data_IF_311621749635
#
_entry.id   IF_311621749635
#
_cell.length_a   1.000
_cell.length_b   1.000
_cell.length_c   1.000
_cell.angle_alpha   90.00
_cell.angle_beta   90.00
_cell.angle_gamma   90.00
#
_symmetry.space_group_name_H-M   'P 1'
#
loop_
_entity.id
_entity.type
_entity.pdbx_description
1 polymer ?
#
# COMPACT_ATOMS: atom_id res chain seq x y z
N UNK A 1 -1.57 -16.82 -25.59
CA UNK A 1 -0.83 -16.61 -24.84
C UNK A 1 0.40 -18.04 -24.94
N UNK A 2 1.90 -17.94 -25.36
CA UNK A 2 2.48 -19.34 -25.13
C UNK A 2 2.68 -19.77 -23.49
N UNK A 3 2.22 -21.39 -23.67
CA UNK A 3 2.28 -21.82 -22.74
C UNK A 3 3.50 -21.87 -21.95
N UNK A 4 4.46 -21.94 -22.06
CA UNK A 4 6.08 -21.87 -21.31
C UNK A 4 6.33 -20.07 -20.74
N UNK A 5 5.65 -19.20 -21.93
CA UNK A 5 5.77 -18.15 -20.96
C UNK A 5 4.53 -17.74 -20.02
N UNK A 6 3.88 -18.37 -20.25
CA UNK A 6 2.56 -18.49 -18.77
C UNK A 6 3.30 -19.23 -17.61
N UNK A 7 3.61 -20.19 -18.34
CA UNK A 7 4.48 -21.17 -17.02
C UNK A 7 5.27 -20.13 -16.27
N UNK A 8 6.63 -19.64 -17.09
CA UNK A 8 7.47 -18.86 -16.56
C UNK A 8 7.54 -17.83 -16.09
N UNK A 9 5.62 -16.77 -16.05
CA UNK A 9 5.45 -15.51 -15.51
C UNK A 9 4.61 -16.43 -13.99
N UNK A 10 3.93 -17.39 -13.93
CA UNK A 10 4.00 -18.13 -12.94
C UNK A 10 4.73 -18.47 -12.10
N UNK A 11 6.21 -18.91 -12.58
CA UNK A 11 7.03 -19.16 -11.28
C UNK A 11 7.24 -18.27 -10.79
N UNK A 12 7.67 -17.35 -11.66
CA UNK A 12 8.03 -15.75 -10.90
C UNK A 12 7.21 -14.94 -9.75
N UNK A 13 5.75 -15.41 -10.24
CA UNK A 13 5.03 -14.51 -9.53
C UNK A 13 4.79 -15.79 -7.80
N UNK A 14 4.50 -16.78 -8.22
CA UNK A 14 4.84 -17.96 -6.93
C UNK A 14 6.51 -17.59 -6.52
N UNK A 15 7.41 -17.28 -6.81
CA UNK A 15 8.98 -17.04 -6.20
C UNK A 15 8.44 -16.00 -5.49
N UNK A 16 7.86 -14.62 -5.76
CA UNK A 16 7.98 -13.23 -5.59
C UNK A 16 6.70 -13.54 -4.31
N UNK A 17 6.16 -14.35 -4.35
CA UNK A 17 4.96 -14.42 -3.08
C UNK A 17 5.73 -15.64 -1.84
N UNK A 18 6.44 -16.54 -2.21
CA UNK A 18 6.72 -17.15 -1.66
C UNK A 18 8.50 -16.91 -0.81
N UNK A 19 9.37 -16.25 -1.49
CA UNK A 19 10.81 -16.50 -1.05
C UNK A 19 10.91 -15.51 0.11
N UNK A 20 10.31 -14.26 -0.37
CA UNK A 20 10.55 -13.44 1.08
C UNK A 20 10.59 -14.35 2.57
N UNK A 21 9.55 -15.23 2.49
CA UNK A 21 9.08 -15.25 3.56
C UNK A 21 9.74 -16.93 3.58
N UNK A 22 10.24 -18.10 2.86
CA UNK A 22 11.01 -18.50 3.61
C UNK A 22 12.99 -18.81 3.16
N UNK A 23 13.64 -17.08 2.53
CA UNK A 23 14.59 -17.22 2.11
C UNK A 23 15.22 -15.86 2.78
N UNK A 24 16.03 -15.90 3.79
CA UNK A 24 16.87 -14.93 5.11
C UNK A 24 17.02 -13.89 4.16
N UNK A 25 18.23 -14.28 3.47
CA UNK A 25 18.47 -13.12 2.20
C UNK A 25 17.91 -12.60 1.58
N UNK A 26 16.50 -13.14 0.99
CA UNK A 26 15.78 -12.30 0.47
C UNK A 26 14.87 -11.22 0.79
N UNK A 27 14.39 -11.67 2.72
CA UNK A 27 14.07 -10.86 3.21
C UNK A 27 14.54 -9.71 3.43
N UNK A 28 16.02 -9.41 3.91
CA UNK A 28 16.85 -8.56 4.26
C UNK A 28 17.21 -7.89 2.87
N UNK A 29 17.17 -7.86 1.57
CA UNK A 29 17.40 -7.69 0.58
C UNK A 29 16.26 -7.92 0.00
N UNK A 30 14.95 -7.04 0.10
CA UNK A 30 13.89 -7.43 -0.92
C UNK A 30 13.82 -6.51 -1.92
N UNK A 31 14.30 -5.61 -1.94
CA UNK A 31 14.05 -4.37 -3.36
C UNK A 31 15.00 -4.87 -4.28
N UNK A 32 15.98 -5.15 -3.75
CA UNK A 32 17.31 -6.20 -5.09
C UNK A 32 16.26 -7.32 -5.31
N UNK A 33 15.72 -8.04 -4.87
CA UNK A 33 15.14 -9.62 -4.94
C UNK A 33 13.71 -9.41 -5.88
N UNK A 34 13.01 -8.43 -5.82
CA UNK A 34 11.68 -7.92 -6.40
C UNK A 34 12.08 -7.13 -8.00
N UNK A 35 13.69 -6.35 -7.85
CA UNK A 35 13.97 -5.94 -8.96
C UNK A 35 14.23 -6.99 -9.95
N UNK A 36 15.02 -7.67 -9.52
CA UNK A 36 15.75 -9.24 -10.86
C UNK A 36 14.40 -9.66 -11.19
N UNK A 37 13.30 -9.86 -10.23
CA UNK A 37 12.19 -10.33 -10.37
C UNK A 37 11.37 -9.81 -11.80
N UNK A 38 11.45 -8.55 -11.69
CA UNK A 38 10.47 -7.53 -11.94
C UNK A 38 11.30 -7.25 -13.62
N UNK A 39 13.10 -7.31 -13.60
CA UNK A 39 13.67 -7.73 -14.62
C UNK A 39 13.53 -9.22 -15.65
N UNK A 40 13.34 -9.93 -14.98
CA UNK A 40 12.83 -11.62 -15.33
C UNK A 40 11.42 -11.53 -16.10
N UNK A 41 10.47 -11.04 -15.32
CA UNK A 41 9.25 -10.88 -15.69
C UNK A 41 9.04 -10.05 -17.05
N UNK A 42 9.83 -8.88 -17.02
CA UNK A 42 9.15 -8.24 -18.10
C UNK A 42 10.06 -8.80 -19.32
N UNK A 43 11.13 -9.20 -19.26
CA UNK A 43 12.16 -10.05 -20.26
C UNK A 43 11.23 -11.22 -20.78
N UNK A 44 10.36 -11.78 -20.09
CA UNK A 44 9.06 -13.08 -20.43
C UNK A 44 8.44 -12.62 -20.82
N UNK A 45 7.88 -11.48 -20.51
CA UNK A 45 6.61 -10.53 -21.00
C UNK A 45 6.61 -10.60 -22.54
N UNK A 46 7.68 -9.93 -23.26
CA UNK A 46 8.48 -9.68 -24.08
C UNK A 46 8.00 -10.54 -25.33
N UNK A 47 7.69 -11.78 -24.45
CA UNK A 47 7.97 -13.08 -25.98
C UNK A 47 6.16 -13.60 -26.03
N UNK A 48 5.57 -12.74 -25.11
CA UNK A 48 3.81 -12.85 -24.86
C UNK A 48 3.42 -11.76 -26.30
N UNK A 49 2.36 -12.94 -27.09
CA UNK A 49 1.84 -12.36 -28.15
C UNK A 49 0.34 -11.69 -27.84
N UNK A 50 0.18 -10.39 -27.55
CA UNK A 50 -1.42 -10.21 -27.11
C UNK A 50 -1.24 -9.49 -28.32
N UNK A 51 -2.63 -9.27 -29.09
CA UNK A 51 -3.15 -8.63 -29.96
C UNK A 51 -3.86 -6.94 -29.80
N UNK A 52 -2.55 -6.28 -30.35
CA UNK A 52 -3.12 -5.05 -30.09
C UNK A 52 -2.33 -4.56 -29.01
N UNK A 53 -1.48 -5.47 -27.84
CA UNK A 53 -0.93 -4.92 -26.69
C UNK A 53 0.71 -5.23 -26.72
N UNK A 54 1.50 -3.68 -26.72
CA UNK A 54 2.36 -4.08 -26.59
C UNK A 54 2.95 -4.48 -24.98
N UNK A 55 3.83 -5.74 -25.10
CA UNK A 55 4.20 -6.73 -23.52
C UNK A 55 5.73 -6.27 -23.42
N UNK A 56 6.45 -6.76 -22.72
CA UNK A 56 7.93 -6.63 -22.27
C UNK A 56 8.52 -4.82 -22.54
N UNK A 57 9.43 -5.22 -22.40
CA UNK A 57 10.59 -4.09 -22.61
C UNK A 57 10.30 -3.25 -23.52
N UNK A 58 9.80 -1.86 -23.47
CA UNK A 58 9.92 -0.29 -24.03
C UNK A 58 10.77 1.03 -23.62
N UNK A 59 10.96 1.46 -24.19
CA UNK A 59 11.82 2.67 -23.52
C UNK A 59 10.52 3.40 -22.50
N UNK A 60 9.21 3.67 -22.70
CA UNK A 60 8.25 3.91 -22.21
C UNK A 60 8.06 3.22 -20.33
N UNK A 61 8.28 2.14 -20.51
CA UNK A 61 8.43 1.51 -18.93
C UNK A 61 9.64 1.15 -18.74
N UNK A 62 10.98 1.63 -19.21
CA UNK A 62 11.91 2.35 -18.38
C UNK A 62 11.87 3.41 -18.27
N UNK A 63 11.93 4.24 -18.89
CA UNK A 63 11.40 5.99 -18.63
C UNK A 63 10.32 5.89 -17.63
N UNK A 64 9.21 5.01 -17.78
CA UNK A 64 8.60 5.40 -16.22
C UNK A 64 9.15 5.03 -14.77
N UNK A 65 9.86 3.59 -15.18
CA UNK A 65 10.34 3.03 -14.19
C UNK A 65 11.74 3.85 -12.92
N UNK A 66 12.19 4.82 -14.22
CA UNK A 66 13.03 5.54 -13.84
C UNK A 66 12.78 7.09 -13.30
N UNK A 67 12.09 7.59 -14.03
CA UNK A 67 11.52 8.92 -13.59
C UNK A 67 10.05 8.53 -12.24
N UNK A 68 9.08 7.41 -12.31
CA UNK A 68 8.02 7.54 -11.16
C UNK A 68 8.73 7.61 -9.97
N UNK A 69 9.73 7.48 -9.38
CA UNK A 69 10.49 7.47 -7.82
C UNK A 69 10.52 9.23 -7.72
N UNK A 70 10.94 9.66 -8.53
CA UNK A 70 11.02 11.25 -8.29
C UNK A 70 9.79 11.77 -9.51
N UNK A 71 8.60 11.04 -9.48
CA UNK A 71 8.19 12.72 -10.16
C UNK A 71 6.43 11.63 -9.95
N UNK A 72 5.72 11.57 -9.13
CA UNK A 72 4.38 11.17 -8.66
C UNK A 72 3.30 12.24 -8.82
N UNK A 73 3.69 13.80 -8.93
CA UNK A 73 2.97 14.72 -8.49
C UNK A 73 4.18 16.20 -8.76
N UNK A 74 3.36 17.40 -9.17
CA UNK A 74 3.95 18.36 -9.24
C UNK A 74 3.38 19.44 -8.34
N UNK A 75 4.14 20.00 -7.59
CA UNK A 75 3.66 21.30 -6.19
C UNK A 75 4.25 22.63 -6.86
N UNK A 76 3.65 23.29 -7.77
CA UNK A 76 4.18 24.90 -8.13
C UNK A 76 5.33 24.23 -9.33
N UNK A 77 4.80 23.40 -10.06
CA UNK A 77 5.64 22.74 -10.94
C UNK A 77 6.72 22.15 -10.98
N UNK A 78 7.43 22.07 -9.89
CA UNK A 78 8.85 21.10 -9.34
C UNK A 78 8.01 19.41 -9.13
N UNK A 79 8.20 18.85 -10.07
CA UNK A 79 8.14 16.73 -9.41
C UNK A 79 8.55 16.87 -8.20
N UNK A 80 7.60 15.85 -7.42
CA UNK A 80 7.88 15.27 -6.30
C UNK A 80 7.52 14.27 -6.53
N UNK A 81 9.02 13.26 -5.97
CA UNK A 81 8.51 11.53 -5.97
C UNK A 81 8.37 11.48 -4.45
N UNK A 82 8.36 10.00 -4.34
CA UNK A 82 8.83 9.31 -2.98
C UNK A 82 10.22 9.46 -2.24
N UNK A 83 10.98 9.53 -3.09
CA UNK A 83 12.09 9.43 -3.00
C UNK A 83 12.62 10.49 -2.32
N UNK A 84 11.96 12.03 -2.77
CA UNK A 84 12.62 13.22 -2.75
C UNK A 84 11.87 13.56 -1.04
N UNK A 85 10.44 12.92 -0.73
CA UNK A 85 9.70 13.12 0.40
C UNK A 85 10.43 12.02 1.15
N UNK A 86 10.76 11.69 1.30
CA UNK A 86 11.67 10.13 2.01
C UNK A 86 13.08 10.68 2.30
N UNK A 87 13.42 11.83 1.39
CA UNK A 87 14.39 12.03 1.91
C UNK A 87 14.59 13.15 2.49
N UNK A 88 13.69 14.21 2.52
CA UNK A 88 13.79 15.39 2.97
C UNK A 88 13.12 15.30 4.42
N UNK A 89 12.03 14.54 4.39
CA UNK A 89 11.49 14.36 5.84
C UNK A 89 12.12 13.55 6.63
N UNK A 90 13.27 12.64 5.88
CA UNK A 90 14.24 12.12 6.61
C UNK A 90 15.52 13.15 7.53
N UNK A 91 15.71 14.05 6.87
CA UNK A 91 16.60 14.90 7.22
C UNK A 91 15.41 16.08 7.82
N UNK A 92 14.54 16.36 7.99
CA UNK A 92 13.89 17.18 8.83
C UNK A 92 13.35 16.71 10.07
N UNK A 93 13.24 15.39 10.26
CA UNK A 93 13.39 14.02 11.27
C UNK A 93 14.76 14.90 12.12
N UNK A 94 15.86 14.14 11.47
CA UNK A 94 17.40 14.31 11.54
C UNK A 94 17.76 15.70 12.41
N UNK A 95 17.28 16.86 12.34
CA UNK A 95 17.52 18.02 12.30
C UNK A 95 15.93 18.82 13.39
N UNK A 96 14.98 17.95 13.41
CA UNK A 96 14.22 18.82 14.20
C UNK A 96 13.80 17.55 15.39
N UNK A 97 14.70 16.54 15.33
CA UNK A 97 14.21 15.03 16.65
C UNK A 97 14.17 15.56 17.66
N UNK A 98 15.16 16.73 18.81
CA UNK A 98 14.97 17.10 20.07
C UNK A 98 13.26 17.70 20.79
N UNK A 99 13.08 18.58 19.42
CA UNK A 99 11.93 18.93 19.30
C UNK A 99 10.22 17.85 18.84
N UNK A 100 10.48 17.19 18.44
CA UNK A 100 9.71 16.17 17.92
C UNK A 100 9.73 15.48 19.19
N UNK A 101 10.33 14.49 19.69
CA UNK A 101 10.96 13.77 21.48
C UNK A 101 9.87 14.26 22.43
N UNK A 102 10.60 16.24 22.42
CA UNK A 102 9.45 17.12 23.32
C UNK A 102 8.18 17.30 23.29
N UNK A 103 7.60 17.18 21.80
CA UNK A 103 6.50 17.50 21.41
C UNK A 103 5.45 15.59 22.15
N UNK A 104 6.00 14.71 21.20
CA UNK A 104 5.70 13.74 21.69
C UNK A 104 5.36 13.19 23.15
N UNK A 105 6.51 13.25 24.04
CA UNK A 105 6.56 13.20 25.61
C UNK A 105 5.30 14.47 25.57
N UNK A 106 5.52 15.35 25.51
CA UNK A 106 4.29 16.24 26.28
C UNK A 106 2.51 15.89 25.82
N UNK A 107 2.79 15.21 24.57
CA UNK A 107 1.31 14.69 24.38
C UNK A 107 0.93 13.66 25.12
N UNK A 108 1.76 12.77 25.24
CA UNK A 108 1.92 11.00 26.10
C UNK A 108 1.29 11.51 27.39
N UNK A 109 2.17 12.64 27.89
CA UNK A 109 1.80 12.97 29.47
C UNK A 109 0.73 13.51 29.51
N UNK A 110 0.03 14.18 28.44
CA UNK A 110 -1.46 15.00 28.32
C UNK A 110 -2.35 13.91 28.17
N UNK A 111 -2.06 12.84 27.14
CA UNK A 111 -3.39 12.31 27.00
C UNK A 111 -2.70 10.65 26.86
N UNK A 112 -3.44 9.84 27.13
CA UNK A 112 -3.47 8.85 27.49
C UNK A 112 -3.00 7.83 26.04
N UNK A 113 -1.84 6.70 26.47
CA UNK A 113 -2.10 6.10 25.20
C UNK A 113 -3.45 5.37 24.24
N UNK A 114 -4.32 5.15 24.93
CA UNK A 114 -5.67 4.32 24.79
C UNK A 114 -6.59 5.65 24.12
N UNK A 115 -6.33 6.73 23.63
CA UNK A 115 -6.65 7.87 23.21
C UNK A 115 -5.61 8.42 21.95
N UNK A 116 -4.35 8.04 22.11
CA UNK A 116 -3.50 8.62 21.39
C UNK A 116 -3.83 7.48 19.88
N UNK A 117 -3.49 6.39 20.28
CA UNK A 117 -3.33 5.27 19.51
C UNK A 117 -4.47 5.17 18.57
N UNK A 118 -5.82 5.37 19.01
CA UNK A 118 -7.18 5.04 17.85
C UNK A 118 -6.66 6.34 17.62
N UNK A 119 -7.02 7.39 17.96
CA UNK A 119 -7.14 8.91 17.48
C UNK A 119 -6.38 8.91 16.09
N UNK A 120 -4.62 8.68 16.20
CA UNK A 120 -3.83 8.26 15.56
C UNK A 120 -4.29 7.82 14.36
N UNK A 121 -4.51 6.54 14.30
CA UNK A 121 -5.06 5.59 13.43
C UNK A 121 -6.51 6.07 12.68
N UNK A 122 -7.20 6.84 13.34
CA UNK A 122 -8.39 7.13 12.43
C UNK A 122 -7.83 8.93 11.53
N UNK A 123 -7.10 9.93 12.53
CA UNK A 123 -6.78 11.27 11.71
C UNK A 123 -5.79 10.96 10.95
N UNK A 124 -4.68 9.97 10.44
CA UNK A 124 -4.05 9.84 9.44
C UNK A 124 -4.42 8.72 8.41
N UNK A 125 -5.36 8.09 8.71
CA UNK A 125 -6.49 7.09 8.13
C UNK A 125 -6.90 8.33 7.23
N UNK A 126 -7.98 8.65 7.52
CA UNK A 126 -8.90 9.87 6.91
C UNK A 126 -8.12 10.86 5.92
N UNK A 127 -6.80 11.91 7.09
CA UNK A 127 -6.12 12.28 6.33
C UNK A 127 -4.94 11.60 5.09
N UNK A 128 -4.80 10.62 4.83
CA UNK A 128 -4.45 10.33 3.73
C UNK A 128 -4.87 10.70 2.38
N UNK A 129 -6.01 10.74 1.91
CA UNK A 129 -6.99 11.01 0.78
C UNK A 129 -6.31 12.52 0.65
N UNK A 130 -6.13 13.20 1.66
CA UNK A 130 -5.61 14.86 1.18
C UNK A 130 -4.06 14.94 1.07
N UNK A 131 -2.97 13.99 2.11
CA UNK A 131 -1.79 14.65 2.39
C UNK A 131 -0.86 13.61 1.57
N UNK A 132 -1.50 12.50 0.68
CA UNK A 132 -1.08 11.37 0.56
C UNK A 132 -0.83 9.84 1.58
N UNK A 133 -1.06 9.08 1.30
CA UNK A 133 -0.17 7.81 2.08
C UNK A 133 0.97 7.64 2.39
N UNK A 134 1.75 8.49 1.65
CA UNK A 134 2.95 7.97 1.57
C UNK A 134 3.63 9.32 2.94
N UNK A 135 3.10 10.42 2.95
CA UNK A 135 2.92 11.22 3.87
C UNK A 135 2.43 10.67 5.14
N UNK A 136 1.30 10.54 5.24
CA UNK A 136 0.74 9.87 6.17
C UNK A 136 1.13 9.02 7.17
N UNK A 137 1.84 7.89 5.86
CA UNK A 137 3.03 6.71 6.25
C UNK A 137 4.14 7.47 7.18
N UNK A 138 4.79 8.59 6.72
CA UNK A 138 6.02 8.85 7.39
C UNK A 138 5.93 9.09 8.92
N UNK A 139 4.65 10.03 8.68
CA UNK A 139 4.51 10.49 9.92
C UNK A 139 3.75 9.70 10.91
N UNK A 140 3.06 8.55 10.70
CA UNK A 140 2.58 7.74 11.22
C UNK A 140 4.05 6.79 12.34
N UNK A 141 4.84 6.64 11.35
CA UNK A 141 6.43 6.02 11.71
C UNK A 141 6.77 6.62 12.98
N UNK A 142 6.88 8.43 12.47
CA UNK A 142 7.93 9.02 13.77
C UNK A 142 7.07 8.98 15.09
N UNK A 143 5.61 8.76 15.18
CA UNK A 143 4.95 9.01 16.09
C UNK A 143 4.81 7.63 16.76
N UNK A 144 5.25 6.35 16.21
CA UNK A 144 5.25 5.24 16.77
C UNK A 144 6.13 4.79 17.18
N UNK A 145 7.25 5.51 16.69
CA UNK A 145 8.45 4.89 16.79
C UNK A 145 8.65 5.78 18.47
N UNK A 146 8.34 6.64 18.58
CA UNK A 146 8.00 7.38 19.48
C UNK A 146 7.57 7.36 20.86
N UNK A 147 6.60 6.69 20.15
CA UNK A 147 5.73 6.30 21.69
C UNK A 147 5.93 4.92 22.15
N UNK A 148 6.10 4.85 23.74
CA UNK A 148 6.51 3.93 24.24
C UNK A 148 5.40 2.81 24.67
N UNK A 149 5.65 1.98 23.55
CA UNK A 149 5.02 1.04 23.19
C UNK A 149 5.88 -0.20 23.33
N UNK A 150 5.58 -1.85 23.89
CA UNK A 150 6.55 -2.52 23.47
C UNK A 150 6.08 -2.98 21.93
N UNK A 151 7.30 -4.01 21.81
CA UNK A 151 7.81 -4.58 20.75
C UNK A 151 6.32 -4.29 19.75
N UNK A 152 5.68 -5.92 20.54
CA UNK A 152 4.76 -6.56 19.65
C UNK A 152 3.25 -5.82 19.58
N UNK A 153 3.02 -4.94 20.44
CA UNK A 153 2.17 -3.88 20.51
C UNK A 153 2.54 -2.78 18.89
N UNK A 154 3.52 -2.83 19.35
CA UNK A 154 4.25 -1.72 17.85
C UNK A 154 4.02 -2.21 16.69
N UNK A 155 4.39 -3.26 16.22
CA UNK A 155 4.14 -4.23 15.50
C UNK A 155 2.82 -4.14 14.81
N UNK A 156 1.69 -4.38 15.99
CA UNK A 156 0.53 -4.56 15.34
C UNK A 156 -0.31 -3.38 15.06
N UNK A 157 -0.28 -2.39 15.95
CA UNK A 157 -0.41 -1.18 16.11
C UNK A 157 0.11 -0.36 14.28
N UNK A 158 1.75 -0.55 14.37
CA UNK A 158 1.93 -0.21 12.73
C UNK A 158 1.24 -0.81 12.13
N UNK A 159 0.68 -2.02 11.50
CA UNK A 159 0.13 -2.88 10.47
C UNK A 159 -1.09 -2.46 10.60
N UNK A 160 -1.88 -2.12 11.88
CA UNK A 160 -3.30 -1.72 11.70
C UNK A 160 -3.43 -0.38 10.98
N UNK A 161 -2.80 0.42 11.17
CA UNK A 161 -2.83 1.94 11.23
C UNK A 161 -2.20 2.17 9.64
N UNK A 162 -1.01 1.46 8.81
CA UNK A 162 -1.21 0.99 7.45
C UNK A 162 -2.42 0.33 6.64
N UNK A 163 -3.18 -0.16 7.20
CA UNK A 163 -4.12 -0.36 6.83
C UNK A 163 -5.41 0.91 6.88
N UNK A 164 -5.55 1.00 7.59
CA UNK A 164 -6.25 2.58 7.94
C UNK A 164 -5.83 3.74 6.97
N UNK A 165 -4.28 3.98 6.70
CA UNK A 165 -4.02 4.62 5.38
C UNK A 165 -4.25 4.32 4.26
N UNK A 166 -3.74 3.41 4.06
CA UNK A 166 -3.81 2.65 2.47
C UNK A 166 -5.63 2.26 2.26
N UNK A 167 -6.37 2.20 2.62
CA UNK A 167 -8.14 2.22 2.65
C UNK A 167 -8.05 3.49 2.74
N UNK A 168 -8.04 4.61 3.77
CA UNK A 168 -8.38 5.64 3.79
C UNK A 168 -8.15 6.84 2.40
N UNK A 169 -6.96 6.47 1.83
CA UNK A 169 -6.26 7.16 0.74
C UNK A 169 -6.96 6.81 -0.64
N UNK A 170 -7.53 6.14 -0.36
CA UNK A 170 -8.36 5.56 -1.44
C UNK A 170 -9.84 6.26 -1.72
N UNK A 171 -10.14 7.71 -1.04
CA UNK A 171 -11.50 8.19 -1.34
C UNK A 171 -10.99 9.78 -2.30
N UNK A 172 -9.81 10.33 -2.70
CA UNK A 172 -9.80 11.01 -3.52
C UNK A 172 -8.30 10.23 -4.36
N UNK A 173 -8.48 11.53 -5.27
CA UNK A 173 -7.27 11.13 -6.23
C UNK A 173 -6.10 11.58 -5.74
N UNK A 174 -5.95 12.77 -5.06
CA UNK A 174 -4.84 13.28 -3.74
C UNK A 174 -3.63 11.89 -2.87
N UNK A 175 -4.37 10.77 -2.41
CA UNK A 175 -4.39 9.67 -1.52
C UNK A 175 -3.45 9.13 -2.35
N UNK A 176 -3.64 8.43 -3.21
CA UNK A 176 -2.75 7.57 -3.74
C UNK A 176 -2.72 7.09 -5.79
N UNK A 177 -1.49 6.77 -5.90
CA UNK A 177 -1.41 6.43 -8.08
C UNK A 177 -2.87 5.76 -8.27
N UNK A 178 -3.14 4.60 -7.55
CA UNK A 178 -4.32 3.91 -7.96
C UNK A 178 -5.76 4.75 -8.07
N UNK A 179 -5.99 6.20 -7.12
CA UNK A 179 -7.17 6.31 -7.07
C UNK A 179 -7.11 7.71 -8.58
N UNK A 180 -5.79 8.37 -8.21
CA UNK A 180 -5.56 9.10 -9.84
C UNK A 180 -5.50 8.34 -11.26
N UNK A 181 -5.14 6.82 -11.13
CA UNK A 181 -5.61 6.11 -12.75
C UNK A 181 -7.05 6.00 -12.36
N UNK A 182 -7.32 5.45 -11.62
CA UNK A 182 -9.18 5.18 -11.87
C UNK A 182 -9.92 6.60 -12.00
N UNK A 183 -9.66 7.94 -11.58
CA UNK A 183 -10.55 9.02 -12.10
C UNK A 183 -9.95 9.37 -13.54
N UNK A 184 -8.87 9.38 -13.72
CA UNK A 184 -8.36 9.39 -15.10
C UNK A 184 -8.92 8.61 -15.86
N UNK A 185 -8.86 7.66 -15.97
CA UNK A 185 -9.88 5.95 -16.45
C UNK A 185 -11.35 6.37 -16.83
N UNK A 186 -11.59 6.68 -15.94
CA UNK A 186 -13.54 6.91 -15.69
C UNK A 186 -13.60 8.58 -15.85
N UNK A 187 -12.61 9.15 -16.55
CA UNK A 187 -13.13 10.63 -16.39
C UNK A 187 -14.24 11.45 -17.74
N UNK A 188 -14.45 10.17 -18.89
CA UNK A 188 -15.09 10.44 -19.77
C UNK A 188 -16.91 9.09 -19.31
N UNK A 189 -17.29 9.43 -20.37
CA UNK A 189 -19.01 8.42 -20.62
C UNK A 189 -18.38 7.28 -20.49
N UNK A 190 -19.55 6.69 -19.33
CA UNK A 190 -19.83 6.52 -18.84
C UNK A 190 -20.15 7.37 -17.20
N UNK A 191 -19.18 7.24 -16.55
CA UNK A 191 -18.93 7.55 -15.46
C UNK A 191 -18.82 9.39 -15.33
N UNK A 192 -18.12 10.16 -15.87
CA UNK A 192 -17.63 11.27 -15.98
C UNK A 192 -16.99 11.68 -14.74
N UNK A 193 -16.18 10.98 -14.25
CA UNK A 193 -15.77 10.45 -12.73
C UNK A 193 -14.65 12.11 -12.74
N UNK A 194 -15.09 12.76 -11.62
CA UNK A 194 -14.37 14.37 -11.13
C UNK A 194 -13.83 13.76 -9.89
N UNK A 195 -12.93 14.50 -9.33
CA UNK A 195 -12.48 14.41 -7.90
C UNK A 195 -13.37 13.94 -6.92
N UNK A 196 -14.38 13.84 -6.58
CA UNK A 196 -15.07 13.92 -5.53
C UNK A 196 -15.97 12.30 -5.53
N UNK A 197 -15.86 11.66 -7.40
CA UNK A 197 -16.53 10.64 -7.52
C UNK A 197 -16.38 9.59 -6.21
N UNK A 198 -14.94 8.94 -5.87
CA UNK A 198 -14.47 8.15 -5.30
C UNK A 198 -15.10 8.37 -3.67
N UNK A 199 -15.25 9.73 -3.48
CA UNK A 199 -16.17 9.71 -2.00
C UNK A 199 -17.19 9.51 -2.40
N UNK A 200 -18.09 10.00 -3.36
CA UNK A 200 -19.45 9.91 -3.55
C UNK A 200 -19.64 7.88 -3.25
N UNK A 201 -18.71 7.05 -3.96
CA UNK A 201 -18.98 5.71 -4.18
C UNK A 201 -18.05 4.67 -2.84
N UNK A 202 -17.12 5.28 -2.45
CA UNK A 202 -16.23 4.33 -1.37
C UNK A 202 -16.43 5.02 -0.02
N UNK A 203 -17.00 6.28 0.18
CA UNK A 203 -16.86 6.82 1.44
C UNK A 203 -17.69 6.07 2.71
N UNK A 204 -18.85 5.39 2.68
CA UNK A 204 -19.56 4.68 3.38
C UNK A 204 -19.21 3.14 3.56
N UNK A 205 -18.09 2.66 2.93
CA UNK A 205 -17.09 1.46 3.14
C UNK A 205 -16.12 2.02 3.68
N UNK A 206 -15.04 2.67 2.89
CA UNK A 206 -13.90 3.88 3.90
C UNK A 206 -13.99 3.86 5.10
N UNK A 207 -14.71 5.06 5.24
CA UNK A 207 -14.93 5.83 6.77
C UNK A 207 -15.23 4.71 7.67
N UNK A 208 -16.63 3.83 7.75
CA UNK A 208 -16.81 2.77 8.78
C UNK A 208 -15.38 2.03 9.12
N UNK A 209 -14.54 1.84 7.83
CA UNK A 209 -13.53 0.84 8.15
C UNK A 209 -12.48 1.36 8.78
N UNK A 210 -12.04 2.56 8.84
CA UNK A 210 -10.94 3.37 9.22
C UNK A 210 -11.29 3.56 10.48
N UNK A 211 -12.52 3.84 11.15
CA UNK A 211 -12.72 4.24 12.65
C UNK A 211 -12.45 2.74 13.27
N UNK A 212 -13.04 1.73 12.07
CA UNK A 212 -13.23 0.15 12.74
C UNK A 212 -11.43 -0.27 13.38
N UNK A 213 -10.65 0.42 12.39
CA UNK A 213 -9.50 0.13 12.55
C UNK A 213 -8.32 0.71 13.57
N UNK A 214 -9.07 1.84 14.06
CA UNK A 214 -8.86 2.97 15.16
C UNK A 214 -9.34 2.17 16.39
N UNK A 215 -10.61 1.36 16.58
CA UNK A 215 -10.84 0.58 17.77
C UNK A 215 -10.23 -0.26 17.63
N UNK A 216 -10.04 -1.34 16.68
CA UNK A 216 -8.91 -2.66 16.72
C UNK A 216 -7.50 -2.08 17.21
N UNK A 217 -7.15 -0.83 16.62
CA UNK A 217 -5.69 -0.36 16.97
C UNK A 217 -5.81 0.16 18.71
N UNK A 218 -6.99 0.40 19.59
CA UNK A 218 -6.89 0.39 20.64
C UNK A 218 -7.02 -1.01 21.65
N UNK A 219 -7.58 -2.17 20.79
CA UNK A 219 -7.92 -3.49 21.43
C UNK A 219 -6.89 -4.26 21.30
N UNK A 220 -5.75 -4.02 20.39
CA UNK A 220 -4.80 -4.24 20.51
C UNK A 220 -3.46 -3.69 21.38
N UNK A 221 -3.44 -2.22 21.97
CA UNK A 221 -2.89 -2.06 22.29
C UNK A 221 -2.95 -2.44 23.81
N UNK A 222 -4.19 -2.60 24.07
CA UNK A 222 -5.23 -3.15 25.46
C UNK A 222 -4.33 -4.62 25.56
N UNK A 223 -4.10 -5.59 24.70
CA UNK A 223 -4.42 -6.90 24.57
C UNK A 223 -2.74 -6.99 24.94
N UNK A 224 -1.69 -6.06 24.29
CA UNK A 224 -0.39 -6.32 24.21
C UNK A 224 0.22 -5.31 24.79
N UNK A 225 0.33 -4.12 25.37
CA UNK A 225 0.88 -3.37 26.65
C UNK A 225 -0.15 -4.23 27.63
N UNK A 226 0.91 -5.09 28.62
CA UNK A 226 0.67 -5.64 29.68
C UNK A 226 1.19 -4.57 31.12
N UNK A 227 2.72 -3.89 30.89
CA UNK A 227 2.93 -3.56 31.58
C UNK A 227 2.99 -1.90 31.56
N UNK A 228 2.51 -0.89 32.20
CA UNK A 228 3.45 0.40 32.16
C UNK A 228 4.65 0.71 32.64
N UNK A 229 5.27 -0.21 32.49
CA UNK A 229 6.46 0.24 32.71
C UNK A 229 7.47 1.87 31.92
N UNK A 230 8.33 1.98 32.98
CA UNK A 230 8.48 3.70 32.34
C UNK A 230 9.13 3.68 31.18
N UNK A 231 8.80 2.97 30.35
CA UNK A 231 9.37 3.03 28.83
C UNK A 231 9.34 4.44 28.46
N UNK A 232 10.83 5.35 28.77
CA UNK A 232 11.26 6.55 28.14
C UNK A 232 10.97 6.25 26.58
N UNK A 233 10.17 7.43 26.21
CA UNK A 233 10.70 7.58 24.75
C UNK A 233 11.71 7.68 24.16
N UNK A 234 12.31 7.08 23.42
CA UNK A 234 14.01 6.94 22.79
C UNK A 234 13.38 7.30 21.52
N UNK A 235 13.73 8.30 20.91
CA UNK A 235 13.65 8.98 19.53
C UNK A 235 15.12 7.99 19.46
N UNK A 236 15.37 7.12 18.86
CA UNK A 236 16.74 6.96 18.22
C UNK A 236 16.82 8.11 16.90
N UNK A 237 17.98 8.41 16.97
CA UNK A 237 18.81 9.42 15.94
C UNK A 237 19.33 8.57 14.78
N UNK A 238 18.40 8.31 13.98
CA UNK A 238 19.07 7.95 12.88
C UNK A 238 20.13 8.89 11.96
N UNK A 239 21.23 8.35 11.95
CA UNK A 239 22.65 8.75 10.59
C UNK A 239 21.63 8.96 9.32
N UNK A 240 22.37 10.01 8.78
CA UNK A 240 22.26 10.71 7.88
C UNK A 240 22.19 9.61 6.75
N UNK A 241 23.79 8.67 6.72
CA UNK A 241 23.59 7.73 5.56
C UNK A 241 22.89 7.09 5.62
N UNK A 242 22.07 6.59 6.97
CA UNK A 242 20.65 5.76 6.93
C UNK A 242 19.20 5.96 6.08
N UNK A 243 19.51 7.20 5.93
CA UNK A 243 18.47 7.80 5.49
C UNK A 243 18.42 8.17 3.84
N UNK A 244 19.55 8.48 3.57
CA UNK A 244 20.26 7.83 1.77
C UNK A 244 20.16 7.02 1.51
N UNK A 245 20.47 5.80 1.97
CA UNK A 245 20.16 4.49 1.96
C UNK A 245 18.86 3.82 1.46
N UNK A 246 18.29 4.60 2.64
CA UNK A 246 16.55 4.48 2.60
C UNK A 246 15.79 4.61 1.29
N UNK A 247 16.45 5.95 1.17
CA UNK A 247 15.76 6.55 0.24
C UNK A 247 16.07 6.23 -1.15
N UNK A 248 17.75 5.41 -1.65
CA UNK A 248 18.14 4.33 -2.82
C UNK A 248 17.11 3.26 -2.53
N UNK A 249 16.97 2.11 -1.47
CA UNK A 249 16.35 1.27 -0.90
C UNK A 249 14.47 1.18 -1.75
N UNK A 250 14.11 2.50 -1.49
CA UNK A 250 12.85 2.75 -2.13
C UNK A 250 12.76 3.24 -3.27
N UNK A 251 13.84 3.91 -3.98
CA UNK A 251 14.15 3.73 -5.59
C UNK A 251 13.89 2.65 -6.20
N UNK A 252 14.68 1.97 -5.78
CA UNK A 252 14.70 0.83 -5.92
C UNK A 252 13.57 -0.55 -5.89
N UNK A 253 13.05 -0.33 -5.06
CA UNK A 253 11.89 -0.44 -4.76
C UNK A 253 10.57 -0.22 -6.02
N UNK A 254 10.31 0.77 -6.26
CA UNK A 254 9.54 1.59 -7.01
C UNK A 254 9.92 1.06 -8.39
N UNK A 255 11.09 0.97 -8.97
CA UNK A 255 11.26 0.66 -10.00
C UNK A 255 10.78 -1.32 -10.17
N UNK A 256 11.81 -2.02 -9.08
CA UNK A 256 10.75 -2.94 -9.54
C UNK A 256 9.32 -3.50 -9.75
N UNK A 257 8.27 -2.33 -9.37
CA UNK A 257 7.28 -2.66 -8.83
C UNK A 257 6.52 -2.23 -10.33
N UNK A 258 7.20 -1.27 -10.74
CA UNK A 258 7.07 -0.93 -11.92
C UNK A 258 7.02 -2.35 -13.10
N UNK A 259 8.17 -2.68 -13.08
CA UNK A 259 8.74 -3.86 -14.32
C UNK A 259 8.29 -4.93 -13.69
N UNK A 260 7.53 -5.56 -12.49
CA UNK A 260 6.88 -6.46 -11.91
C UNK A 260 5.24 -6.31 -12.79
N UNK A 261 4.54 -4.80 -12.49
CA UNK A 261 3.68 -4.71 -13.20
C UNK A 261 3.84 -4.82 -14.94
N UNK A 262 4.47 -4.64 -15.39
CA UNK A 262 4.63 -4.20 -16.74
C UNK A 262 4.70 -6.12 -17.64
N UNK A 263 5.88 -6.96 -16.28
CA UNK A 263 5.99 -8.08 -16.91
C UNK A 263 5.08 -9.30 -16.55
N UNK A 264 4.09 -8.45 -15.56
CA UNK A 264 2.87 -9.44 -15.35
C UNK A 264 1.78 -9.20 -16.11
N UNK A 265 1.37 -8.05 -16.98
CA UNK A 265 0.66 -7.46 -17.62
C UNK A 265 -0.35 -8.90 -18.84
N UNK A 266 0.44 -9.33 -19.21
CA UNK A 266 -0.31 -10.24 -20.05
C UNK A 266 -1.22 -11.65 -19.40
N UNK A 267 -0.49 -12.03 -17.79
CA UNK A 267 -1.26 -12.94 -17.27
C UNK A 267 -2.65 -12.21 -16.75
N UNK A 268 -2.45 -11.05 -16.36
CA UNK A 268 -3.71 -10.23 -16.05
C UNK A 268 -4.36 -10.21 -17.11
N UNK A 269 -4.38 -9.45 -18.46
CA UNK A 269 -4.95 -9.44 -19.45
C UNK A 269 -5.80 -10.57 -19.85
N UNK A 270 -4.99 -11.76 -19.93
CA UNK A 270 -5.91 -12.74 -20.41
C UNK A 270 -6.23 -13.32 -19.05
N UNK A 271 -6.34 -13.51 -18.21
CA UNK A 271 -6.84 -14.45 -17.16
C UNK A 271 -7.69 -13.48 -16.52
N UNK A 272 -7.48 -12.64 -16.31
CA UNK A 272 -8.10 -11.46 -14.44
C UNK A 272 -9.08 -11.15 -15.52
N UNK A 273 -9.28 -10.19 -16.92
CA UNK A 273 -10.52 -9.65 -16.94
C UNK A 273 -11.65 -10.28 -17.64
N UNK A 274 -11.31 -12.00 -17.48
CA UNK A 274 -12.64 -12.56 -17.75
C UNK A 274 -13.75 -13.16 -17.05
N UNK A 275 -13.05 -12.38 -15.91
CA UNK A 275 -13.96 -12.71 -14.26
C UNK A 275 -14.84 -12.24 -13.70
N UNK A 276 -16.17 -12.75 -13.20
CA UNK A 276 -17.03 -12.06 -12.86
C UNK A 276 -16.38 -11.08 -11.52
N UNK A 277 -17.21 -10.02 -11.21
CA UNK A 277 -16.98 -8.99 -10.10
C UNK A 277 -17.31 -10.38 -8.56
N UNK A 278 -17.69 -10.80 -8.67
CA UNK A 278 -17.12 -11.59 -6.76
C UNK A 278 -15.79 -12.35 -7.35
N UNK A 279 -16.09 -13.10 -8.27
CA UNK A 279 -14.28 -13.23 -8.49
C UNK A 279 -13.31 -12.59 -8.81
N UNK A 280 -13.57 -11.50 -9.33
CA UNK A 280 -12.29 -10.48 -9.52
C UNK A 280 -11.99 -9.99 -8.12
N UNK A 281 -13.34 -9.25 -7.31
CA UNK A 281 -12.86 -9.35 -5.95
C UNK A 281 -11.99 -10.05 -4.86
N UNK A 282 -11.66 -11.52 -4.93
CA UNK A 282 -11.07 -12.06 -4.80
C UNK A 282 -9.71 -12.24 -5.35
N UNK A 283 -9.79 -12.17 -6.56
CA UNK A 283 -8.33 -12.57 -7.37
C UNK A 283 -7.67 -11.27 -7.26
N UNK A 284 -8.25 -10.23 -7.07
CA UNK A 284 -7.14 -8.76 -6.29
C UNK A 284 -6.30 -8.77 -5.26
N UNK A 285 -6.93 -10.34 -4.68
CA UNK A 285 -5.94 -10.36 -3.47
C UNK A 285 -4.41 -10.39 -3.76
N UNK A 286 -4.64 -10.41 -5.35
CA UNK A 286 -2.83 -10.42 -5.96
C UNK A 286 -2.25 -9.47 -5.07
N UNK A 287 -3.16 -7.93 -5.30
CA UNK A 287 -2.59 -6.73 -4.70
C UNK A 287 -1.71 -7.25 -4.12
N UNK A 288 -1.87 -7.80 -2.82
CA UNK A 288 -0.64 -8.21 -1.71
C UNK A 288 0.72 -8.05 -1.83
N UNK A 289 0.98 -8.49 -3.31
CA UNK A 289 2.19 -8.86 -3.59
C UNK A 289 2.68 -7.63 -4.68
N UNK A 290 1.58 -7.69 -5.71
CA UNK A 290 1.54 -6.45 -6.63
C UNK A 290 0.92 -5.44 -6.34
N UNK A 291 1.84 -4.21 -6.51
CA UNK A 291 1.56 -2.44 -6.61
C UNK A 291 -0.13 -2.76 -7.34
N UNK A 292 -1.04 -2.30 -5.83
CA UNK A 292 -2.59 -1.99 -6.34
C UNK A 292 -2.49 -1.08 -8.01
N UNK A 293 -1.80 0.14 -7.37
CA UNK A 293 -1.86 0.94 -8.73
C UNK A 293 -1.55 0.36 -10.43
N UNK A 294 -1.04 -0.52 -10.35
CA UNK A 294 -0.60 -1.01 -11.59
C UNK A 294 -1.89 -1.90 -11.99
N UNK A 295 -2.12 -2.71 -10.72
CA UNK A 295 -3.35 -3.43 -11.06
C UNK A 295 -4.84 -2.73 -11.53
N UNK A 296 -4.64 -1.63 -10.95
CA UNK A 296 -5.79 -0.82 -11.10
C UNK A 296 -5.73 -0.08 -12.96
N UNK A 297 -4.59 -0.03 -13.20
CA UNK A 297 -4.30 0.26 -14.66
C UNK A 297 -4.62 -0.45 -15.40
N UNK A 298 -4.42 -2.13 -15.17
CA UNK A 298 -5.08 -3.37 -16.16
C UNK A 298 -6.14 -3.09 -15.85
N UNK A 299 -6.80 -3.46 -14.86
CA UNK A 299 -8.32 -4.11 -14.97
C UNK A 299 -9.36 -2.61 -14.89
N UNK A 300 -9.11 -1.32 -14.23
CA UNK A 300 -10.35 -0.48 -14.75
C UNK A 300 -10.70 -0.27 -15.44
N UNK A 301 -11.85 0.17 -16.45
CA UNK A 301 -12.16 0.08 -17.73
C UNK A 301 -13.47 0.93 -17.68
N UNK A 302 -13.81 1.88 -18.22
CA UNK A 302 -15.49 2.24 -18.59
C UNK A 302 -16.43 1.34 -18.95
N UNK A 303 -15.59 0.46 -19.66
CA UNK A 303 -16.58 -0.75 -19.69
C UNK A 303 -17.29 -1.90 -18.75
N UNK A 304 -16.52 -1.36 -17.57
CA UNK A 304 -16.86 -2.26 -16.42
C UNK A 304 -18.19 -1.42 -15.81
N UNK A 305 -19.11 -2.45 -15.22
CA UNK A 305 -20.15 -1.80 -14.26
C UNK A 305 -19.31 -1.18 -12.91
N UNK A 306 -20.63 -0.28 -12.57
CA UNK A 306 -20.35 0.19 -10.85
C UNK A 306 -19.93 -0.53 -10.09
N UNK A 307 -20.79 -1.46 -9.80
CA UNK A 307 -20.18 -2.50 -8.57
C UNK A 307 -19.21 -3.53 -9.15
N UNK A 308 -18.50 -3.60 -10.23
CA UNK A 308 -17.14 -4.25 -10.46
C UNK A 308 -15.96 -3.05 -10.02
N UNK A 309 -16.49 -1.96 -10.57
CA UNK A 309 -15.27 -1.14 -10.33
C UNK A 309 -15.32 -0.71 -8.73
N UNK A 310 -16.18 -0.62 -8.24
CA UNK A 310 -16.57 -0.82 -6.69
C UNK A 310 -15.54 -2.12 -5.82
N UNK A 311 -16.01 -3.00 -6.16
CA UNK A 311 -15.87 -4.16 -5.75
C UNK A 311 -14.14 -4.48 -6.10
N UNK A 312 -13.63 -4.14 -6.99
CA UNK A 312 -12.03 -4.10 -7.65
C UNK A 312 -11.53 -3.10 -6.73
N UNK A 313 -11.95 -2.00 -6.52
CA UNK A 313 -11.28 -0.90 -5.59
C UNK A 313 -11.04 -1.66 -4.31
N UNK A 314 -12.22 -1.68 -3.69
CA UNK A 314 -12.05 -2.82 -2.66
C UNK A 314 -11.34 -3.31 -2.07
N UNK A 315 -11.36 -4.29 -3.16
CA UNK A 315 -10.34 -5.74 -3.08
C UNK A 315 -8.78 -4.76 -2.96
N UNK A 316 -8.19 -4.15 -3.85
CA UNK A 316 -7.25 -3.76 -3.70
C UNK A 316 -6.84 -2.89 -2.96
N UNK A 317 -7.29 -2.07 -2.51
CA UNK A 317 -7.46 -1.04 -1.11
C UNK A 317 -7.00 -1.70 0.31
N UNK A 318 -8.03 -3.03 0.14
CA UNK A 318 -7.52 -4.04 1.52
C UNK A 318 -6.58 -5.04 1.22
N UNK A 319 -6.32 -5.36 0.30
CA UNK A 319 -5.67 -6.69 0.19
C UNK A 319 -3.98 -5.98 -0.27
N UNK A 320 -3.71 -4.80 -0.74
CA UNK A 320 -2.61 -4.22 -0.43
C UNK A 320 -2.22 -3.74 0.71
N UNK A 321 -3.00 -4.09 1.75
CA UNK A 321 -2.36 -3.80 3.16
C UNK A 321 -1.87 -4.96 4.05
N UNK A 322 -2.15 -6.31 3.52
CA UNK A 322 -1.65 -7.80 3.62
C UNK A 322 -0.17 -8.50 4.25
N UNK A 323 0.67 -7.71 3.21
CA UNK A 323 1.43 -7.65 3.09
C UNK A 323 2.50 -6.12 2.77
N UNK A 324 3.92 -6.53 2.92
CA UNK A 324 4.80 -5.41 2.38
C UNK A 324 4.47 -4.49 1.35
N UNK A 325 5.27 -5.54 0.74
CA UNK A 325 4.84 -4.86 -1.16
C UNK A 325 3.45 -4.72 -1.66
N UNK A 326 2.63 -5.02 -0.74
CA UNK A 326 1.16 -4.22 -1.62
C UNK A 326 0.39 -2.89 -1.57
N UNK A 327 1.54 -2.14 -0.79
CA UNK A 327 1.40 -0.88 -0.78
C UNK A 327 2.37 0.09 -0.11
N UNK A 328 3.03 1.36 -0.74
CA UNK A 328 4.02 1.79 -0.40
C UNK A 328 3.66 2.20 1.22
N UNK A 329 3.06 2.72 1.73
CA UNK A 329 2.78 3.13 3.47
C UNK A 329 3.56 1.99 3.89
N UNK A 330 3.14 0.65 3.34
CA UNK A 330 4.03 -0.88 4.40
C UNK A 330 5.42 -1.02 4.44
N UNK A 331 5.83 -0.12 3.38
CA UNK A 331 6.90 -0.52 2.71
C UNK A 331 8.12 0.45 3.45
N UNK A 332 7.25 1.69 3.75
CA UNK A 332 7.88 2.92 4.10
C UNK A 332 7.77 2.65 5.87
N UNK A 333 6.51 2.10 6.76
CA UNK A 333 6.67 1.58 8.11
C UNK A 333 7.66 0.31 7.99
N UNK A 334 7.45 -0.27 7.38
CA UNK A 334 8.16 -1.94 7.68
C UNK A 334 10.01 -1.46 8.09
N UNK A 335 10.27 -0.87 6.47
CA UNK A 335 11.73 -0.11 7.00
C UNK A 335 12.52 0.86 8.33
N UNK A 336 11.28 1.63 8.22
CA UNK A 336 11.82 2.49 9.47
C UNK A 336 11.47 1.81 10.82
N UNK A 337 10.56 1.10 11.23
CA UNK A 337 10.13 0.58 11.98
C UNK A 337 10.90 -1.18 12.25
N UNK A 338 11.92 -2.06 11.47
CA UNK A 338 12.40 -2.84 11.29
C UNK A 338 11.72 -4.23 11.23
N UNK A 339 10.04 -4.05 10.92
CA UNK A 339 9.33 -5.28 10.99
C UNK A 339 9.61 -5.99 10.18
N UNK A 340 10.14 -7.55 9.98
CA UNK A 340 10.25 -7.95 8.91
C UNK A 340 9.02 -8.30 8.34
N UNK A 341 8.89 -8.92 7.34
CA UNK A 341 8.31 -9.66 5.98
C UNK A 341 6.85 -11.09 6.87
N UNK A 342 7.84 -11.52 7.87
CA UNK A 342 6.98 -12.36 8.63
C UNK A 342 6.14 -11.96 9.75
N UNK A 343 7.14 -10.81 10.46
CA UNK A 343 6.20 -9.83 11.49
C UNK A 343 4.72 -9.97 10.54
N UNK A 344 5.29 -8.90 9.67
CA UNK A 344 4.18 -8.52 9.27
C UNK A 344 2.98 -9.20 8.77
N UNK A 345 3.14 -10.17 7.66
CA UNK A 345 2.01 -11.04 7.16
C UNK A 345 1.41 -12.26 8.20
N UNK A 346 2.28 -12.13 9.39
CA UNK A 346 1.39 -12.77 11.00
C UNK A 346 0.31 -11.66 11.18
N UNK A 347 0.06 -10.56 10.86
CA UNK A 347 -0.88 -9.55 11.34
C UNK A 347 -2.14 -9.39 10.12
N UNK A 348 -0.79 -8.83 8.88
CA UNK A 348 -1.43 -8.12 7.87
C UNK A 348 -2.82 -8.93 7.21
N UNK A 349 -2.21 -10.30 6.84
CA UNK A 349 -2.94 -11.68 6.18
C UNK A 349 -4.48 -11.94 7.22
N UNK A 350 -4.23 -12.18 8.67
CA UNK A 350 -5.58 -12.48 9.14
C UNK A 350 -6.37 -11.23 9.08
N UNK A 351 -6.17 -9.88 9.63
CA UNK A 351 -6.25 -8.81 8.91
C UNK A 351 -6.84 -8.34 7.63
N UNK A 352 -6.24 -8.56 6.76
CA UNK A 352 -6.71 -8.06 5.50
C UNK A 352 -7.91 -9.07 4.71
N UNK A 353 -7.71 -10.68 5.48
CA UNK A 353 -8.75 -11.66 4.77
C UNK A 353 -9.88 -11.55 5.41
N UNK A 354 -10.12 -10.98 6.91
CA UNK A 354 -11.23 -10.76 7.68
C UNK A 354 -11.81 -9.62 7.11
N UNK A 355 -11.24 -8.39 6.71
CA UNK A 355 -11.55 -7.38 6.06
C UNK A 355 -12.18 -7.79 5.06
N UNK A 356 -11.08 -8.53 3.84
CA UNK A 356 -12.10 -8.61 2.50
C UNK A 356 -13.32 -9.51 3.04
N UNK A 357 -13.82 -10.30 3.54
CA UNK A 357 -14.48 -11.35 4.08
C UNK A 357 -16.18 -10.36 4.27
N UNK A 358 -15.46 -9.75 5.51
CA UNK A 358 -16.97 -8.52 5.86
C UNK A 358 -17.11 -7.12 4.86
N UNK A 359 -16.09 -7.02 3.35
CA UNK A 359 -16.54 -6.34 2.66
C UNK A 359 -17.36 -7.30 1.33
N UNK A 360 -16.53 -8.16 1.12
CA UNK A 360 -17.03 -9.27 0.56
C UNK A 360 -19.34 -9.92 0.78
N UNK A 361 -19.22 -9.58 1.93
CA UNK A 361 -20.87 -9.32 2.41
C UNK A 361 -21.29 -8.17 2.45
N UNK A 362 -21.01 -7.32 3.05
CA UNK A 362 -21.73 -6.03 2.72
C UNK A 362 -21.47 -5.95 1.24
N UNK A 363 -20.65 -5.94 0.38
CA UNK A 363 -20.94 -5.62 -1.24
C UNK A 363 -21.66 -6.46 -2.01
N UNK A 364 -22.28 -7.91 -1.55
CA UNK A 364 -22.48 -8.98 -2.81
C UNK A 364 -23.68 -9.69 -1.65
N UNK A 365 -24.00 -9.54 -0.34
CA UNK A 365 -25.01 -9.94 0.34
C UNK A 365 -26.36 -9.38 -0.35
N UNK A 366 -26.37 -7.89 -0.05
CA UNK A 366 -27.30 -7.05 -0.73
C UNK A 366 -28.29 -7.52 -2.26
N UNK A 367 -27.03 -7.58 -3.16
CA UNK A 367 -27.31 -7.79 -4.35
C UNK A 367 -27.90 -9.05 -4.59
N UNK A 368 -27.58 -9.91 -4.05
CA UNK A 368 -28.13 -11.76 -3.83
C UNK A 368 -29.65 -11.70 -3.59
N UNK A 369 -29.98 -10.89 -2.68
CA UNK A 369 -30.97 -10.83 -2.09
C UNK A 369 -32.25 -9.52 -2.32
N UNK A 370 -31.34 -9.39 -3.87
CA UNK A 370 -32.48 -8.27 -4.77
C UNK A 370 -32.61 -7.22 -3.85
N UNK A 371 -31.55 -6.68 -2.84
CA UNK A 371 -31.89 -5.42 -2.31
C UNK A 371 -30.48 -4.24 -2.26
N UNK A 372 -30.41 -4.45 -3.49
CA UNK A 372 -29.27 -3.07 -4.24
C UNK A 372 -29.75 -3.04 -5.40
#
# INVERSE_FOLDING_TARGET
MDGMVTIGLFAIFCAVLVLPFTVKRVEENLECFLFCCGILALTLAGFALLPGEKTGWSLAIVTEALTSPLNIASIGGIPIGIVQIVLVFGLLIYVFHHHLERGINRMVEVFSLNLIVPLLIIVLGLLSSIISAILAAIILVEIINALPLVKEARIEITVIACFAIGIGAGLTPLGEPLTTIVISKLSGDPYNAGFLFLVDKLAIYIIPAVIFLGILGLVALKKRQTDESDLKCVVEREAIRDVVIRAGKVYLFIMALIFLGGGFKPLILNYVVLIPSWGLYWINMVSAVLDNATLAAAEISPALSLSQITSALLALLISGGMLIPGNIPNIIAAEKTGITSKEWARRGIPLGLGLMAVFFCLLFIPAFFGLA
#
